data_IF_524697718742
#
_entry.id   IF_524697718742
#
_cell.length_a   1.000
_cell.length_b   1.000
_cell.length_c   1.000
_cell.angle_alpha   90.00
_cell.angle_beta   90.00
_cell.angle_gamma   90.00
#
_symmetry.space_group_name_H-M   'P 1'
#
loop_
_entity.id
_entity.type
_entity.pdbx_description
1 polymer ?
#
# COMPACT_ATOMS: atom_id res chain seq x y z
N UNK A 1 22.74 -1.05 -10.07
CA UNK A 1 22.02 -1.34 -9.59
C UNK A 1 20.49 -1.54 -10.08
N UNK A 2 19.94 -2.84 -10.23
CA UNK A 2 18.98 -3.62 -10.80
C UNK A 2 17.65 -4.09 -10.00
N UNK A 3 17.87 -3.56 -8.47
CA UNK A 3 16.55 -4.31 -8.13
C UNK A 3 15.52 -3.50 -8.59
N UNK A 4 14.10 -3.95 -8.06
CA UNK A 4 13.09 -4.00 -9.20
C UNK A 4 12.71 -2.52 -9.10
N UNK A 5 11.71 -2.31 -10.26
CA UNK A 5 11.60 -0.87 -10.51
C UNK A 5 9.97 -0.15 -9.64
N UNK A 6 10.39 -0.11 -8.26
CA UNK A 6 9.45 0.48 -7.32
C UNK A 6 10.20 1.07 -6.59
N UNK A 7 9.68 1.56 -5.41
CA UNK A 7 9.53 2.38 -4.26
C UNK A 7 10.42 1.38 -3.26
N UNK A 8 10.07 0.15 -3.07
CA UNK A 8 10.75 -0.37 -2.39
C UNK A 8 12.34 -1.16 -2.62
N UNK A 9 12.36 -1.23 -3.87
CA UNK A 9 13.05 -1.86 -4.58
C UNK A 9 14.38 -0.73 -4.74
N UNK A 10 14.07 0.49 -4.75
CA UNK A 10 14.65 1.83 -4.59
C UNK A 10 15.43 1.76 -3.08
N UNK A 11 14.33 1.41 -1.98
CA UNK A 11 14.52 1.79 -0.83
C UNK A 11 15.63 0.70 -0.44
N UNK A 12 15.49 -0.71 -0.59
CA UNK A 12 16.59 -1.69 0.31
C UNK A 12 17.88 -1.39 -0.43
N UNK A 13 17.78 -1.02 -1.35
CA UNK A 13 19.63 -0.89 -1.79
C UNK A 13 20.29 0.51 -1.43
N UNK A 14 19.30 1.49 -1.56
CA UNK A 14 19.96 2.74 -0.87
C UNK A 14 20.12 2.32 0.67
N UNK A 15 19.41 1.80 1.22
CA UNK A 15 19.83 1.64 2.56
C UNK A 15 21.26 0.39 2.60
N UNK A 16 21.44 -0.75 2.00
CA UNK A 16 22.71 -1.17 1.49
C UNK A 16 23.77 -0.07 1.61
N UNK A 17 23.49 0.32 -0.01
CA UNK A 17 24.64 1.50 0.05
C UNK A 17 25.10 2.64 0.76
N UNK A 18 24.19 2.84 1.39
CA UNK A 18 24.39 4.00 2.80
C UNK A 18 25.07 3.26 3.98
N UNK A 19 24.68 1.95 3.90
CA UNK A 19 25.11 1.36 5.21
C UNK A 19 26.56 0.53 5.31
N UNK A 20 26.73 0.05 4.08
CA UNK A 20 28.74 0.18 3.58
C UNK A 20 29.11 1.29 3.19
N UNK A 21 28.53 2.82 3.54
CA UNK A 21 29.47 3.70 3.12
C UNK A 21 29.88 4.44 1.61
N UNK A 22 29.26 3.52 0.96
CA UNK A 22 29.62 3.43 -0.45
C UNK A 22 29.63 4.75 -1.26
N UNK A 23 30.49 5.31 -1.65
CA UNK A 23 30.14 7.06 -2.24
C UNK A 23 30.41 6.97 -3.88
N UNK A 24 30.28 5.70 -4.23
CA UNK A 24 30.88 5.39 -5.98
C UNK A 24 29.28 5.69 -6.71
N UNK A 25 29.59 6.47 -7.75
CA UNK A 25 28.27 7.03 -8.41
C UNK A 25 27.92 5.39 -8.89
N UNK A 26 26.58 5.42 -9.46
CA UNK A 26 25.65 4.37 -9.70
C UNK A 26 24.52 4.93 -10.52
N UNK A 27 24.74 3.62 -11.54
CA UNK A 27 23.77 3.88 -12.65
C UNK A 27 22.69 2.87 -12.34
N UNK A 28 21.32 3.49 -12.69
CA UNK A 28 20.29 2.84 -12.43
C UNK A 28 19.61 1.86 -13.73
N UNK A 29 19.08 0.74 -13.64
CA UNK A 29 18.61 -0.29 -14.51
C UNK A 29 16.84 -0.22 -14.20
N UNK A 30 16.21 0.47 -15.02
CA UNK A 30 14.89 0.61 -14.21
C UNK A 30 13.77 -0.29 -15.63
N UNK A 31 13.52 -1.50 -15.07
CA UNK A 31 12.61 -2.39 -15.86
C UNK A 31 11.45 -3.09 -14.98
N UNK A 32 10.35 -2.81 -15.43
CA UNK A 32 9.30 -4.19 -15.12
C UNK A 32 8.76 -5.00 -16.19
N UNK A 33 9.97 -5.55 -16.52
CA UNK A 33 9.13 -6.50 -17.03
C UNK A 33 10.73 -7.61 -17.52
N UNK A 34 10.85 -8.64 -17.24
CA UNK A 34 12.19 -9.64 -17.16
C UNK A 34 11.90 -9.93 -19.13
N UNK A 35 11.73 -9.47 -19.78
CA UNK A 35 11.36 -10.43 -21.16
C UNK A 35 12.72 -9.57 -22.07
N UNK A 36 13.80 -10.35 -22.68
CA UNK A 36 15.14 -10.35 -24.08
C UNK A 36 15.14 -8.88 -23.88
N UNK A 37 13.84 -8.37 -24.91
CA UNK A 37 13.74 -7.38 -25.27
C UNK A 37 13.85 -6.30 -24.13
N UNK A 38 12.74 -5.91 -23.36
CA UNK A 38 12.82 -5.20 -22.33
C UNK A 38 14.07 -4.51 -21.39
N UNK A 39 14.86 -6.02 -21.29
CA UNK A 39 16.63 -6.27 -20.96
C UNK A 39 17.38 -5.30 -20.99
N UNK A 40 17.52 -5.91 -22.35
CA UNK A 40 18.65 -5.40 -23.53
C UNK A 40 18.04 -3.69 -23.96
N UNK A 41 16.69 -3.21 -23.45
CA UNK A 41 16.81 -1.73 -24.17
C UNK A 41 16.87 -0.96 -22.84
N UNK A 42 16.80 -1.78 -21.42
CA UNK A 42 17.02 -0.96 -19.96
C UNK A 42 18.36 -0.95 -19.93
N UNK A 43 19.11 -1.79 -20.54
CA UNK A 43 20.79 -1.81 -20.37
C UNK A 43 21.78 -0.63 -21.24
N UNK A 44 20.48 -0.54 -22.25
CA UNK A 44 21.11 0.35 -23.38
C UNK A 44 20.96 1.88 -22.48
N UNK A 45 19.57 2.20 -22.07
CA UNK A 45 19.55 3.18 -21.53
C UNK A 45 19.51 3.57 -19.96
N UNK A 46 20.19 3.27 -19.44
CA UNK A 46 20.54 3.14 -17.95
C UNK A 46 20.60 4.65 -17.45
N UNK A 47 19.67 4.69 -16.56
CA UNK A 47 19.96 5.85 -15.87
C UNK A 47 20.52 6.45 -14.72
N UNK A 48 20.78 8.13 -14.59
CA UNK A 48 21.38 8.44 -13.52
C UNK A 48 20.81 8.03 -11.57
N UNK A 49 21.24 7.34 -11.35
CA UNK A 49 21.10 7.28 -9.76
C UNK A 49 20.56 8.56 -9.00
N UNK A 50 20.58 9.81 -9.20
CA UNK A 50 19.80 10.80 -8.54
C UNK A 50 18.54 11.15 -9.44
N UNK A 51 18.09 10.40 -10.08
CA UNK A 51 16.58 10.95 -10.86
C UNK A 51 15.66 10.08 -9.61
N UNK A 52 16.21 9.33 -8.87
CA UNK A 52 15.49 8.57 -8.34
C UNK A 52 15.45 9.09 -6.42
N UNK A 53 16.14 10.00 -6.38
CA UNK A 53 16.73 10.46 -4.55
C UNK A 53 15.13 10.97 -4.11
N UNK A 54 14.36 11.47 -4.64
CA UNK A 54 12.93 11.94 -4.31
C UNK A 54 12.19 10.77 -4.33
N UNK A 55 12.24 9.61 -5.24
CA UNK A 55 11.33 8.14 -4.66
C UNK A 55 12.10 7.22 -3.72
N UNK A 56 13.36 7.46 -3.21
CA UNK A 56 13.83 7.50 -2.31
C UNK A 56 13.86 7.80 -0.84
N UNK A 57 13.78 9.31 -0.87
CA UNK A 57 13.49 10.12 0.25
C UNK A 57 11.76 9.62 0.66
N UNK A 58 11.17 9.60 -0.42
CA UNK A 58 10.09 9.61 -0.08
C UNK A 58 9.32 8.23 0.50
N UNK A 59 10.00 6.95 0.05
CA UNK A 59 10.02 6.10 1.09
C UNK A 59 10.45 5.70 2.07
N UNK A 60 12.26 6.77 2.10
CA UNK A 60 12.28 6.24 3.82
C UNK A 60 11.46 7.27 4.69
N UNK A 61 11.04 8.45 4.26
CA UNK A 61 10.07 9.36 5.22
C UNK A 61 8.85 8.14 5.95
N UNK A 62 8.47 7.59 4.62
CA UNK A 62 7.06 6.54 5.34
C UNK A 62 7.76 5.61 5.99
N UNK A 63 8.83 5.12 5.29
CA UNK A 63 9.01 3.71 6.58
C UNK A 63 9.60 4.46 8.17
N UNK A 64 10.24 5.29 8.30
CA UNK A 64 10.30 6.31 9.65
C UNK A 64 9.09 6.44 10.11
N UNK A 65 7.94 7.15 9.22
CA UNK A 65 6.58 7.31 9.93
C UNK A 65 6.07 6.32 10.28
N UNK A 66 6.03 5.04 9.82
CA UNK A 66 5.16 3.59 9.97
C UNK A 66 6.03 3.08 11.20
N UNK A 67 7.08 3.52 11.48
CA UNK A 67 7.70 3.02 12.71
C UNK A 67 8.09 4.01 13.84
N UNK A 68 7.87 5.16 13.80
CA UNK A 68 7.31 6.06 14.82
C UNK A 68 5.79 6.09 15.32
N UNK A 69 4.92 5.44 14.62
CA UNK A 69 3.59 5.39 14.67
C UNK A 69 3.34 3.71 15.09
N UNK A 70 3.91 3.17 14.80
CA UNK A 70 3.74 1.72 14.99
C UNK A 70 4.29 1.16 16.31
N UNK A 71 5.42 1.33 17.00
CA UNK A 71 6.02 1.42 18.00
C UNK A 71 5.57 2.39 19.40
N UNK A 72 5.16 3.64 18.64
CA UNK A 72 4.39 4.11 19.92
C UNK A 72 3.38 4.04 20.56
N UNK A 73 2.69 3.50 19.55
CA UNK A 73 0.86 3.09 19.53
C UNK A 73 0.54 2.17 20.23
N UNK A 74 1.68 1.26 19.55
CA UNK A 74 1.39 -0.52 20.16
C UNK A 74 1.71 -0.38 21.54
N UNK A 75 2.94 0.30 21.89
CA UNK A 75 3.54 0.01 23.30
C UNK A 75 2.28 1.33 24.12
N UNK A 76 2.16 1.94 23.62
CA UNK A 76 1.29 2.80 24.44
C UNK A 76 -0.33 1.70 24.84
N UNK A 77 -0.67 1.43 23.97
CA UNK A 77 -2.14 0.64 23.93
C UNK A 77 -1.49 -0.57 25.04
N UNK A 78 -0.65 -1.27 24.71
CA UNK A 78 -0.14 -2.41 25.27
C UNK A 78 -0.09 -2.25 26.71
N UNK A 79 0.54 -0.92 27.19
CA UNK A 79 0.49 -0.49 28.92
C UNK A 79 -1.13 -0.25 28.64
N UNK A 80 -1.94 0.45 28.52
CA UNK A 80 -3.21 0.86 28.96
C UNK A 80 -3.90 -0.58 28.90
N UNK A 81 -3.84 -1.52 28.23
CA UNK A 81 -5.07 -2.61 27.85
C UNK A 81 -4.30 -3.75 29.35
N UNK A 82 -3.74 -3.46 29.62
CA UNK A 82 -2.92 -4.42 30.98
C UNK A 82 -3.26 -5.47 30.62
N UNK A 83 -3.25 -6.23 29.53
CA UNK A 83 -2.59 -7.84 29.01
C UNK A 83 -2.26 -7.76 27.56
N UNK A 84 -2.06 -8.23 26.98
CA UNK A 84 -1.34 -8.69 25.75
C UNK A 84 -1.03 -7.70 24.64
N UNK A 85 -0.40 -7.82 23.58
CA UNK A 85 0.49 -6.99 22.91
C UNK A 85 -0.86 -6.56 22.03
N UNK A 86 -1.27 -5.09 21.78
CA UNK A 86 -2.09 -4.77 20.98
C UNK A 86 -0.79 -3.81 19.59
N UNK A 87 -1.09 -4.53 18.53
CA UNK A 87 -0.37 -3.88 17.44
C UNK A 87 -1.58 -2.81 16.87
N UNK A 88 -0.91 -1.48 16.93
CA UNK A 88 -1.20 -0.19 16.48
C UNK A 88 -0.15 -0.22 14.87
N UNK A 89 -1.48 0.09 13.95
CA UNK A 89 -0.35 0.55 12.36
C UNK A 89 -1.22 1.15 12.03
N UNK A 90 -0.49 2.18 10.66
CA UNK A 90 -1.55 3.37 9.89
C UNK A 90 -2.11 2.32 8.59
N UNK A 91 -1.36 1.24 8.96
CA UNK A 91 -2.89 0.27 7.61
C UNK A 91 -3.65 -0.60 9.13
N UNK A 92 -3.07 -1.08 9.48
CA UNK A 92 -3.87 -2.35 10.34
C UNK A 92 -5.19 -2.02 11.28
N UNK A 93 -4.77 -0.38 11.50
CA UNK A 93 -6.05 0.15 12.34
C UNK A 93 -6.80 0.56 11.64
N UNK A 94 -6.97 1.06 10.96
CA UNK A 94 -7.94 1.86 9.65
C UNK A 94 -9.11 0.50 9.43
N UNK A 95 -8.08 -0.18 8.84
CA UNK A 95 -8.94 -1.79 7.85
C UNK A 95 -9.87 -1.99 9.37
N UNK A 96 -9.10 -2.40 10.73
CA UNK A 96 -9.83 -3.26 11.59
C UNK A 96 -11.29 -2.08 11.78
N UNK A 97 -10.99 -1.11 11.86
CA UNK A 97 -12.05 0.44 12.35
C UNK A 97 -12.78 0.36 11.38
N UNK A 98 -12.93 -0.45 10.17
CA UNK A 98 -14.02 -0.60 8.74
C UNK A 98 -14.67 -1.33 9.09
N UNK A 99 -13.93 -2.21 9.66
CA UNK A 99 -14.92 -3.59 9.97
C UNK A 99 -15.38 -3.43 11.78
N UNK A 100 -15.08 -2.67 11.82
CA UNK A 100 -16.05 -2.61 13.52
C UNK A 100 -16.95 -1.38 12.90
N UNK A 101 -17.38 -0.57 12.58
CA UNK A 101 -18.01 0.30 11.65
C UNK A 101 -19.14 -0.65 10.73
N UNK A 102 -19.11 -1.53 10.38
CA UNK A 102 -19.63 -2.42 9.47
C UNK A 102 -20.68 -2.95 10.76
N UNK A 103 -19.81 -3.83 11.65
CA UNK A 103 -20.38 -4.71 12.52
C UNK A 103 -21.42 -4.00 13.44
N UNK A 104 -21.25 -2.66 13.24
CA UNK A 104 -21.91 -2.05 14.31
C UNK A 104 -23.10 -1.15 13.53
N UNK A 105 -22.88 -0.99 12.41
CA UNK A 105 -24.31 -0.77 11.47
C UNK A 105 -25.25 -2.10 10.99
N UNK A 106 -24.47 -3.10 11.16
CA UNK A 106 -25.75 -3.67 11.07
C UNK A 106 -26.29 -4.48 12.54
N UNK A 107 -25.36 -4.23 13.91
CA UNK A 107 -26.26 -4.58 15.27
C UNK A 107 -27.17 -3.89 15.57
N UNK A 108 -26.85 -2.12 15.57
CA UNK A 108 -27.40 -1.25 15.17
C UNK A 108 -29.34 -0.99 14.23
N UNK A 109 -28.70 -1.79 13.32
CA UNK A 109 -29.95 -1.93 12.19
C UNK A 109 -31.13 -2.17 12.55
N UNK A 110 -32.42 -1.39 12.83
CA UNK A 110 -33.44 -1.99 12.70
C UNK A 110 -34.29 -1.84 11.73
N UNK A 111 -34.74 -3.37 11.49
CA UNK A 111 -35.55 -3.52 9.61
C UNK A 111 -36.85 -2.64 9.57
N UNK A 112 -36.87 -1.53 8.61
CA UNK A 112 -38.12 -0.89 8.56
C UNK A 112 -39.35 -1.45 7.69
N UNK A 113 -40.10 -1.84 7.69
CA UNK A 113 -41.14 -2.19 6.39
C UNK A 113 -41.72 -1.15 5.65
N UNK A 114 -41.06 -1.57 4.38
CA UNK A 114 -41.41 -1.00 2.66
C UNK A 114 -42.51 -1.69 1.94
N UNK A 115 -42.96 -1.33 0.84
CA UNK A 115 -44.03 -1.82 0.17
C UNK A 115 -43.48 -1.62 -1.21
N UNK A 116 -42.96 -1.93 -1.79
CA UNK A 116 -42.40 -2.14 -3.41
C UNK A 116 -43.68 -2.66 -4.52
N UNK A 117 -43.95 -1.78 -5.18
CA UNK A 117 -45.00 -1.98 -5.65
C UNK A 117 -44.47 -2.52 -7.51
N UNK A 118 -44.43 -4.03 -7.88
CA UNK A 118 -43.86 -4.88 -8.78
C UNK A 118 -44.71 -4.57 -10.18
N UNK A 119 -44.85 -4.09 -10.94
CA UNK A 119 -45.84 -4.41 -12.28
C UNK A 119 -45.10 -4.95 -13.23
N UNK A 120 -45.29 -6.38 -13.44
CA UNK A 120 -45.05 -7.31 -14.94
C UNK A 120 -45.84 -6.76 -15.70
N UNK A 121 -45.80 -6.00 -17.05
CA UNK A 121 -46.20 -5.81 -17.94
C UNK A 121 -46.06 -7.38 -18.99
N UNK A 122 -47.06 -8.38 -19.26
CA UNK A 122 -47.43 -9.16 -20.46
C UNK A 122 -46.78 -8.30 -21.50
N UNK A 123 -46.03 -9.02 -22.18
CA UNK A 123 -45.03 -8.07 -23.34
C UNK A 123 -46.13 -7.64 -24.18
N UNK A 124 -46.25 -6.58 -24.38
CA UNK A 124 -46.50 -6.41 -26.08
C UNK A 124 -46.17 -6.47 -27.02
N UNK A 125 -46.35 -8.18 -27.30
CA UNK A 125 -45.85 -8.54 -28.80
C UNK A 125 -46.42 -7.54 -30.12
N UNK A 126 -44.83 -6.82 -30.30
CA UNK A 126 -45.25 -5.44 -31.37
C UNK A 126 -45.09 -6.79 -32.69
N UNK A 127 -46.48 -6.57 -32.84
CA UNK A 127 -46.71 -6.94 -34.42
C UNK A 127 -47.51 -6.21 -35.18
N UNK A 128 -46.58 -5.79 -36.28
CA UNK A 128 -46.57 -4.65 -37.75
C UNK A 128 -48.08 -3.99 -37.72
#
# INVERSE_FOLDING_TARGET
MATDAGREGELIFRYLYHYTGSTTPFVRLWISSLTDKAIREGLRNLEDGGKYDNLYLAAKARSESDWLVGINGTQALSIAAGHGTYSVGRVQTPTLAMVCERYWENRRFTPEAFWQLHIATDGCDGKS
#
